data_IF_541971420672
#
_entry.id   IF_541971420672
#
_cell.length_a   1.000
_cell.length_b   1.000
_cell.length_c   1.000
_cell.angle_alpha   90.00
_cell.angle_beta   90.00
_cell.angle_gamma   90.00
#
_symmetry.space_group_name_H-M   'P 1'
#
loop_
_entity.id
_entity.type
_entity.pdbx_description
1 polymer ?
#
# COMPACT_ATOMS: atom_id res chain seq x y z
N UNK A 1 -17.74 -17.45 7.29
CA UNK A 1 -17.29 -16.34 6.40
C UNK A 1 -17.86 -15.86 4.98
N UNK A 2 -19.27 -15.21 4.96
CA UNK A 2 -19.32 -15.01 3.74
C UNK A 2 -18.21 -14.23 2.90
N UNK A 3 -18.40 -14.96 1.36
CA UNK A 3 -17.40 -14.65 0.67
C UNK A 3 -16.89 -13.21 0.08
N UNK A 4 -18.30 -12.82 0.20
CA UNK A 4 -17.68 -11.01 0.74
C UNK A 4 -16.75 -9.95 1.52
N UNK A 5 -16.52 -11.11 2.87
CA UNK A 5 -15.54 -10.45 4.22
C UNK A 5 -14.35 -10.71 3.42
N UNK A 6 -14.12 -12.02 2.63
CA UNK A 6 -12.97 -12.63 2.77
C UNK A 6 -12.06 -11.64 1.72
N UNK A 7 -13.12 -11.52 0.61
CA UNK A 7 -12.46 -10.31 -0.51
C UNK A 7 -11.88 -9.16 -0.08
N UNK A 8 -12.70 -8.74 0.78
CA UNK A 8 -12.83 -7.04 1.41
C UNK A 8 -11.41 -7.17 2.47
N UNK A 9 -11.05 -8.32 3.08
CA UNK A 9 -9.48 -8.47 4.02
C UNK A 9 -9.04 -8.76 3.19
N UNK A 10 -8.70 -9.47 1.98
CA UNK A 10 -7.70 -9.59 0.64
C UNK A 10 -7.56 -7.73 0.49
N UNK A 11 -8.30 -7.15 -0.14
CA UNK A 11 -8.17 -5.78 -0.54
C UNK A 11 -7.31 -4.66 0.44
N UNK A 12 -8.04 -4.86 1.59
CA UNK A 12 -6.99 -4.06 2.85
C UNK A 12 -6.15 -4.87 2.88
N UNK A 13 -5.67 -5.88 2.89
CA UNK A 13 -4.32 -6.66 3.24
C UNK A 13 -3.11 -5.61 2.06
N UNK A 14 -3.68 -5.81 0.81
CA UNK A 14 -2.92 -5.28 -0.51
C UNK A 14 -2.66 -3.65 0.02
N UNK A 15 -3.17 -3.12 0.01
CA UNK A 15 -3.34 -1.85 0.61
C UNK A 15 -1.93 -1.44 1.75
N UNK A 16 -2.67 -2.67 2.73
CA UNK A 16 -1.57 -2.29 3.78
C UNK A 16 0.03 -2.60 3.36
N UNK A 17 0.05 -3.86 2.31
CA UNK A 17 1.10 -4.03 1.97
C UNK A 17 2.07 -3.02 1.46
N UNK A 18 0.89 -2.03 0.55
CA UNK A 18 1.17 -0.92 -0.25
C UNK A 18 1.74 0.47 0.74
N UNK A 19 1.17 0.62 1.79
CA UNK A 19 0.90 1.81 2.54
C UNK A 19 2.29 1.91 3.76
N UNK A 20 2.30 0.61 4.18
CA UNK A 20 3.53 0.54 5.54
C UNK A 20 4.87 0.90 4.56
N UNK A 21 5.59 0.25 3.99
CA UNK A 21 6.91 0.50 3.13
C UNK A 21 6.98 1.58 2.71
N UNK A 22 5.94 2.15 2.00
CA UNK A 22 5.88 3.77 1.61
C UNK A 22 5.89 4.94 2.23
N UNK A 23 5.40 4.78 3.71
CA UNK A 23 5.75 5.91 4.85
C UNK A 23 6.94 5.77 5.06
N UNK A 24 7.50 4.08 5.51
CA UNK A 24 8.51 4.44 5.61
C UNK A 24 9.95 4.40 5.01
N UNK A 25 9.92 4.50 3.71
CA UNK A 25 10.78 5.23 2.64
C UNK A 25 10.49 6.27 2.70
N UNK A 26 9.26 7.35 2.59
CA UNK A 26 9.33 8.76 2.48
C UNK A 26 9.78 9.52 3.90
N UNK A 27 9.25 8.77 5.19
CA UNK A 27 10.14 8.96 6.62
C UNK A 27 11.55 8.92 6.18
N UNK A 28 12.36 7.90 5.57
CA UNK A 28 13.65 7.95 5.24
C UNK A 28 13.98 9.01 4.38
N UNK A 29 13.44 9.57 3.61
CA UNK A 29 13.97 10.17 2.20
C UNK A 29 13.27 11.85 2.52
N UNK A 30 12.54 12.04 3.32
CA UNK A 30 11.65 13.04 3.29
C UNK A 30 12.12 13.44 5.05
N UNK A 31 12.16 13.03 5.82
CA UNK A 31 12.24 13.30 7.46
C UNK A 31 13.10 14.33 7.86
N UNK A 32 14.13 13.92 7.40
CA UNK A 32 15.67 14.66 7.34
C UNK A 32 15.65 16.12 7.22
N UNK A 33 15.24 16.08 5.84
CA UNK A 33 15.10 17.41 5.08
C UNK A 33 14.15 18.45 5.40
N UNK A 34 13.10 17.66 5.81
CA UNK A 34 11.71 18.54 6.43
C UNK A 34 11.64 18.87 7.76
N UNK A 35 12.64 18.36 8.58
CA UNK A 35 12.45 18.01 9.92
C UNK A 35 12.75 19.51 10.49
N UNK A 36 13.15 20.26 10.07
CA UNK A 36 13.22 22.35 10.78
C UNK A 36 12.03 22.56 10.30
N UNK A 37 10.89 22.26 9.72
CA UNK A 37 9.19 22.90 9.54
C UNK A 37 8.40 22.22 10.90
N UNK A 38 7.70 23.34 11.51
CA UNK A 38 6.24 23.12 12.18
C UNK A 38 5.89 21.45 11.36
N UNK A 39 5.14 20.63 12.69
CA UNK A 39 4.75 19.56 12.68
C UNK A 39 3.68 19.47 11.69
N UNK A 40 2.62 20.19 11.37
CA UNK A 40 1.72 21.05 10.32
C UNK A 40 1.89 20.99 9.04
N UNK A 41 3.30 21.50 8.86
CA UNK A 41 3.89 21.82 7.54
C UNK A 41 4.61 20.29 6.74
N UNK A 42 5.12 19.87 7.76
CA UNK A 42 5.67 18.87 7.88
C UNK A 42 4.74 17.24 7.20
N UNK A 43 3.84 16.98 8.02
CA UNK A 43 2.70 16.76 7.63
C UNK A 43 2.28 16.35 6.82
N UNK A 44 2.37 17.75 6.29
CA UNK A 44 1.23 18.47 4.79
C UNK A 44 2.38 17.78 3.78
N UNK A 45 3.62 18.40 3.99
CA UNK A 45 4.81 18.04 2.62
C UNK A 45 4.53 16.48 2.83
N UNK A 46 4.94 15.80 3.61
CA UNK A 46 4.74 14.45 3.56
C UNK A 46 3.85 13.20 2.73
N UNK A 47 2.16 13.84 3.51
CA UNK A 47 1.24 13.22 3.21
C UNK A 47 0.97 13.98 1.92
N UNK A 48 1.05 15.30 1.33
CA UNK A 48 0.95 15.69 -0.27
C UNK A 48 1.71 14.94 -1.34
N UNK A 49 2.08 14.15 -0.58
CA UNK A 49 3.47 13.43 -1.83
C UNK A 49 3.42 11.80 -1.55
N UNK A 50 2.99 11.67 -0.43
CA UNK A 50 2.62 10.07 -0.38
C UNK A 50 1.45 9.59 -0.67
N UNK A 51 0.64 10.44 -0.73
CA UNK A 51 -1.09 10.03 -1.39
C UNK A 51 -1.13 10.15 -2.56
N UNK A 52 -0.62 10.58 -3.69
CA UNK A 52 -0.59 10.55 -5.11
C UNK A 52 0.68 9.36 -5.36
N UNK A 53 1.47 9.13 -4.53
CA UNK A 53 2.39 8.24 -4.86
C UNK A 53 1.74 6.38 -4.19
N UNK A 54 0.78 6.59 -3.25
CA UNK A 54 0.66 5.46 -3.16
C UNK A 54 -0.79 4.92 -4.20
N UNK A 55 -1.79 6.24 -4.40
CA UNK A 55 -2.88 5.76 -5.57
C UNK A 55 -2.82 5.71 -6.43
N UNK A 56 -1.74 6.24 -7.45
CA UNK A 56 -0.74 5.92 -8.88
C UNK A 56 -0.04 5.12 -8.92
N UNK A 57 0.90 5.15 -8.16
CA UNK A 57 1.87 3.89 -8.23
C UNK A 57 1.83 2.60 -7.48
N UNK A 58 2.09 2.95 -6.43
CA UNK A 58 2.29 2.66 -5.28
C UNK A 58 0.66 0.71 -5.18
N UNK A 59 -0.37 1.07 -5.11
CA UNK A 59 -1.20 0.18 -5.26
C UNK A 59 -1.65 -0.56 -6.76
N UNK A 60 -0.92 0.21 -8.19
CA UNK A 60 -1.48 -0.29 -9.43
C UNK A 60 -0.12 -1.55 -9.66
N UNK A 61 1.33 -1.10 -8.86
CA UNK A 61 2.63 -1.63 -8.94
C UNK A 61 2.05 -3.29 -8.07
N UNK A 62 1.60 -2.68 -7.36
CA UNK A 62 1.51 -4.40 -5.72
C UNK A 62 0.45 -4.53 -6.50
N UNK A 63 -0.78 -4.12 -7.27
CA UNK A 63 -1.62 -5.01 -8.09
C UNK A 63 -0.98 -6.22 -9.00
N UNK A 64 -0.28 -5.26 -9.84
CA UNK A 64 0.64 -5.75 -11.24
C UNK A 64 1.58 -7.12 -10.77
N UNK A 65 2.25 -6.78 -9.65
CA UNK A 65 3.12 -8.21 -8.67
C UNK A 65 2.28 -8.80 -8.67
N UNK A 66 1.09 -8.49 -7.62
CA UNK A 66 0.13 -10.09 -7.37
C UNK A 66 -0.29 -10.83 -8.62
N UNK A 67 -0.60 -10.39 -9.45
CA UNK A 67 -1.25 -10.64 -10.60
C UNK A 67 -0.50 -11.68 -11.42
N UNK A 68 1.02 -11.38 -11.61
CA UNK A 68 1.73 -12.12 -11.83
C UNK A 68 2.53 -13.48 -11.18
N UNK A 69 2.10 -13.11 -9.96
CA UNK A 69 2.56 -14.19 -8.94
C UNK A 69 1.34 -15.69 -9.44
N UNK A 70 2.07 -16.74 -10.15
CA UNK A 70 1.60 -17.93 -10.01
C UNK A 70 0.51 -18.45 -8.94
N UNK A 71 -0.59 -17.84 -8.47
CA UNK A 71 -1.23 -18.58 -7.29
C UNK A 71 -1.50 -19.89 -7.47
N UNK A 72 -1.05 -20.96 -7.62
CA UNK A 72 -1.57 -22.30 -8.52
C UNK A 72 -2.61 -22.53 -7.22
N UNK A 73 -4.13 -22.37 -7.58
CA UNK A 73 -4.83 -22.66 -7.34
C UNK A 73 -5.52 -24.57 -7.32
N UNK A 74 -4.50 -24.94 -6.89
CA UNK A 74 -4.93 -26.27 -6.43
C UNK A 74 -5.93 -26.27 -5.44
N UNK A 75 -7.30 -27.02 -5.50
CA UNK A 75 -7.70 -27.58 -4.49
C UNK A 75 -9.37 -26.47 -4.06
N UNK A 76 -10.09 -26.40 -5.12
CA UNK A 76 -11.41 -26.08 -4.60
C UNK A 76 -13.01 -26.08 -6.02
N UNK A 77 -12.60 -27.22 -7.47
CA UNK A 77 -13.22 -27.97 -8.20
C UNK A 77 -13.50 -28.77 -7.97
N UNK A 78 -13.33 -29.93 -6.77
CA UNK A 78 -13.61 -31.35 -6.68
C UNK A 78 -13.86 -31.52 -4.99
N UNK A 79 -15.42 -31.22 -5.05
CA UNK A 79 -16.51 -32.21 -4.15
C UNK A 79 -17.72 -31.12 -4.19
#
# INVERSE_FOLDING_TARGET
MKLKTKAKLLASLKIWLVIYPSITAFLYFLGGPIAHLPLYLRTLLLTATLVPWVVFVGVPTVEAILDRIPINKNKKQQI
#
